data_IF_270777367740
#
_entry.id   IF_270777367740
#
_cell.length_a   1.000
_cell.length_b   1.000
_cell.length_c   1.000
_cell.angle_alpha   90.00
_cell.angle_beta   90.00
_cell.angle_gamma   90.00
#
_symmetry.space_group_name_H-M   'P 1'
#
loop_
_entity.id
_entity.type
_entity.pdbx_description
1 polymer ?
#
# COMPACT_ATOMS: atom_id res chain seq x y z
N UNK A 1 22.43 1.42 10.91
CA UNK A 1 20.98 0.25 11.01
C UNK A 1 20.12 1.29 11.93
N UNK A 2 19.33 1.76 11.09
CA UNK A 2 17.83 2.62 11.66
C UNK A 2 17.46 1.28 12.25
N UNK A 3 17.34 1.62 13.87
CA UNK A 3 16.09 0.88 14.90
C UNK A 3 14.91 1.38 14.44
N UNK A 4 14.12 0.37 14.25
CA UNK A 4 12.76 0.54 13.90
C UNK A 4 12.25 1.43 15.20
N UNK A 5 11.11 2.04 15.23
CA UNK A 5 10.02 3.28 16.34
C UNK A 5 9.62 2.12 17.36
N UNK A 6 9.42 2.47 18.51
CA UNK A 6 8.38 1.47 19.62
C UNK A 6 7.20 1.11 18.77
N UNK A 7 6.90 0.21 18.65
CA UNK A 7 5.37 -0.26 18.14
C UNK A 7 4.15 0.51 18.85
N UNK A 8 3.85 1.00 20.17
CA UNK A 8 3.15 1.92 20.80
C UNK A 8 3.43 3.36 20.14
N UNK A 9 4.54 3.78 19.48
CA UNK A 9 4.37 5.14 18.77
C UNK A 9 4.05 5.30 16.98
N UNK A 10 4.27 4.42 16.66
CA UNK A 10 3.45 4.25 15.23
C UNK A 10 2.41 4.34 15.39
N UNK A 11 2.05 4.69 13.62
CA UNK A 11 0.75 5.50 13.25
C UNK A 11 0.19 4.40 12.88
N UNK A 12 -1.10 4.34 13.26
CA UNK A 12 -2.32 3.66 13.02
C UNK A 12 -3.11 3.84 11.57
N UNK A 13 -4.04 3.05 11.64
CA UNK A 13 -5.04 3.13 10.23
C UNK A 13 -6.07 4.15 10.66
N UNK A 14 -6.12 4.35 11.92
CA UNK A 14 -7.21 5.44 12.55
C UNK A 14 -6.20 6.98 12.70
N UNK A 15 -4.72 6.86 12.60
CA UNK A 15 -3.98 8.10 12.46
C UNK A 15 -4.40 9.24 11.98
N UNK A 16 -4.18 10.41 12.42
CA UNK A 16 -5.09 11.66 12.00
C UNK A 16 -6.45 11.75 11.56
N UNK A 17 -7.47 10.83 11.63
CA UNK A 17 -8.57 10.94 12.28
C UNK A 17 -9.05 11.92 12.95
N UNK A 18 -9.38 13.38 12.63
CA UNK A 18 -10.53 13.89 13.05
C UNK A 18 -12.19 13.85 13.11
N UNK A 19 -12.53 14.16 13.78
CA UNK A 19 -14.12 14.89 13.51
C UNK A 19 -14.46 15.12 12.37
N UNK A 20 -14.01 16.24 12.08
CA UNK A 20 -14.19 16.97 10.57
C UNK A 20 -13.76 16.25 9.39
N UNK A 21 -12.38 15.75 9.71
CA UNK A 21 -12.19 14.50 8.77
C UNK A 21 -12.87 13.29 8.08
N UNK A 22 -13.69 12.80 9.26
CA UNK A 22 -14.11 11.88 8.91
C UNK A 22 -15.57 12.26 8.27
N UNK A 23 -16.04 13.41 8.96
CA UNK A 23 -17.12 14.19 7.92
C UNK A 23 -17.36 14.29 6.56
N UNK A 24 -15.41 14.89 6.52
CA UNK A 24 -15.35 14.80 5.06
C UNK A 24 -15.01 14.19 3.79
N UNK A 25 -14.70 12.98 4.54
CA UNK A 25 -14.55 11.82 3.59
C UNK A 25 -15.72 11.12 3.59
N UNK A 26 -16.67 11.17 4.59
CA UNK A 26 -18.07 10.71 4.26
C UNK A 26 -18.73 11.22 3.29
N UNK A 27 -18.72 12.65 3.34
CA UNK A 27 -19.51 13.58 2.28
C UNK A 27 -19.03 12.96 0.59
N UNK A 28 -17.25 13.32 0.52
CA UNK A 28 -16.50 12.60 -0.74
C UNK A 28 -17.48 11.53 -1.00
N UNK A 29 -16.94 10.29 -0.50
CA UNK A 29 -17.76 9.50 -0.60
C UNK A 29 -18.94 8.93 -0.75
N UNK A 30 -20.06 9.62 -0.26
CA UNK A 30 -21.38 9.80 -1.01
C UNK A 30 -21.58 10.38 -1.92
N UNK A 31 -20.61 11.31 -2.40
CA UNK A 31 -20.60 12.43 -3.72
C UNK A 31 -20.20 11.29 -5.02
N UNK A 32 -19.43 10.68 -4.94
CA UNK A 32 -18.56 10.07 -5.74
C UNK A 32 -19.47 8.47 -5.82
N UNK A 33 -20.54 8.15 -4.91
CA UNK A 33 -21.46 7.04 -5.00
C UNK A 33 -20.29 5.68 -4.64
N UNK A 34 -19.15 5.82 -3.52
CA UNK A 34 -17.93 4.92 -3.36
C UNK A 34 -18.92 4.13 -2.01
N UNK A 35 -18.37 2.80 -2.14
CA UNK A 35 -18.40 1.70 -1.41
C UNK A 35 -17.41 1.54 -0.30
N UNK A 36 -17.25 1.18 0.46
CA UNK A 36 -15.97 0.91 1.78
C UNK A 36 -15.28 -0.91 1.01
N UNK A 37 -14.56 -0.98 1.17
CA UNK A 37 -13.93 -2.55 0.97
C UNK A 37 -12.62 -3.01 2.05
N UNK A 38 -12.38 -1.76 2.42
CA UNK A 38 -11.44 -2.13 3.61
C UNK A 38 -12.19 -1.63 5.19
N UNK A 39 -11.25 -1.84 6.27
CA UNK A 39 -11.67 -1.40 7.54
C UNK A 39 -10.26 -0.84 8.43
N UNK A 40 -10.12 -0.38 8.99
CA UNK A 40 -8.95 0.20 9.86
C UNK A 40 -8.56 -1.18 10.52
N UNK A 41 -9.20 -2.02 10.59
CA UNK A 41 -8.24 -3.28 11.15
C UNK A 41 -7.78 -3.90 10.10
N UNK A 42 -8.36 -4.38 8.71
CA UNK A 42 -7.67 -4.86 7.68
C UNK A 42 -6.11 -3.96 7.22
N UNK A 43 -6.81 -2.80 7.11
CA UNK A 43 -5.66 -1.72 6.80
C UNK A 43 -4.18 -2.25 7.73
N UNK A 44 -4.78 -2.10 9.44
CA UNK A 44 -3.41 -2.18 10.44
C UNK A 44 -3.08 -3.73 10.31
N UNK A 45 -3.68 -4.31 10.24
CA UNK A 45 -2.86 -6.19 9.48
C UNK A 45 -2.00 -5.96 8.44
N UNK A 46 -2.38 -5.47 7.43
CA UNK A 46 -1.66 -5.17 6.06
C UNK A 46 -0.52 -4.46 6.54
N UNK A 47 -0.08 -3.63 6.56
CA UNK A 47 0.60 -2.39 6.87
C UNK A 47 1.80 -2.77 8.42
N UNK A 48 1.49 -3.63 8.97
CA UNK A 48 2.18 -4.25 10.09
C UNK A 48 2.71 -5.67 9.96
N UNK A 49 2.03 -6.24 8.26
CA UNK A 49 3.29 -6.96 7.93
C UNK A 49 3.83 -6.64 6.77
N UNK A 50 3.49 -5.44 6.30
CA UNK A 50 5.01 -4.65 5.82
C UNK A 50 5.75 -4.10 6.44
N UNK A 51 5.77 -3.46 7.44
CA UNK A 51 6.58 -3.01 8.33
C UNK A 51 7.47 -4.52 9.15
N UNK A 52 7.49 -5.72 9.05
CA UNK A 52 8.06 -6.84 9.72
C UNK A 52 9.46 -6.77 9.29
N UNK A 53 9.62 -7.23 7.86
CA UNK A 53 10.63 -7.73 7.13
C UNK A 53 11.51 -6.31 7.00
N UNK A 54 12.91 -6.93 7.53
CA UNK A 54 14.17 -6.08 7.43
C UNK A 54 14.90 -5.74 6.54
N UNK A 55 14.92 -6.87 5.79
CA UNK A 55 16.04 -6.95 4.57
C UNK A 55 14.87 -6.16 3.37
N UNK A 56 14.04 -6.11 3.52
CA UNK A 56 13.02 -5.79 1.76
C UNK A 56 11.82 -5.60 2.02
N UNK A 57 11.45 -4.28 1.68
CA UNK A 57 10.15 -3.55 1.73
C UNK A 57 9.39 -3.56 0.47
N UNK A 58 8.29 -3.89 0.15
CA UNK A 58 7.60 -3.63 -1.20
C UNK A 58 7.62 -2.10 -1.60
N UNK A 59 7.70 -1.37 -2.64
CA UNK A 59 7.23 0.11 -2.88
C UNK A 59 6.16 0.17 -2.94
N UNK A 60 5.16 1.07 -2.79
CA UNK A 60 3.61 1.62 -2.76
C UNK A 60 3.40 2.60 -3.19
N UNK A 61 2.21 2.81 -3.80
CA UNK A 61 1.61 4.11 -4.39
C UNK A 61 0.13 3.99 -4.38
N UNK A 62 -0.37 5.17 -3.97
CA UNK A 62 -2.07 5.28 -3.36
C UNK A 62 -2.59 6.52 -4.02
N UNK A 63 -3.80 6.33 -4.01
CA UNK A 63 -4.90 7.42 -4.73
C UNK A 63 -5.74 7.36 -3.05
N UNK A 64 -6.21 8.17 -2.85
CA UNK A 64 -6.90 8.87 -1.44
C UNK A 64 -8.06 9.29 -2.58
N UNK A 65 -9.33 9.34 -1.72
CA UNK A 65 -10.91 9.27 -2.49
C UNK A 65 -11.07 10.92 -2.83
N UNK A 66 -10.19 11.74 -2.63
CA UNK A 66 -9.92 13.24 -2.18
C UNK A 66 -8.64 13.87 -3.30
N UNK A 67 -8.04 13.34 -3.44
CA UNK A 67 -6.79 13.45 -4.03
C UNK A 67 -6.10 12.84 -5.51
N UNK A 68 -5.39 13.49 -5.45
CA UNK A 68 -4.13 12.84 -7.19
C UNK A 68 -3.74 11.39 -6.67
N UNK A 69 -3.52 10.71 -7.49
CA UNK A 69 -2.14 9.95 -7.32
C UNK A 69 -1.09 10.07 -6.64
N UNK A 70 -0.37 9.15 -6.11
CA UNK A 70 0.31 9.42 -4.81
C UNK A 70 1.88 9.44 -6.13
N UNK A 71 3.34 9.59 -5.77
CA UNK A 71 4.29 8.94 -6.70
C UNK A 71 4.64 7.34 -5.65
N UNK A 72 5.31 6.69 -5.99
CA UNK A 72 6.01 5.72 -5.44
C UNK A 72 7.00 6.26 -4.60
N UNK A 73 6.87 5.02 -3.27
CA UNK A 73 7.12 5.42 -1.98
C UNK A 73 7.86 3.97 -1.68
N UNK A 74 8.45 3.80 -0.48
CA UNK A 74 8.84 2.65 -0.07
C UNK A 74 8.74 2.59 1.68
N UNK A 75 8.47 3.77 2.44
CA UNK A 75 8.36 4.25 3.43
C UNK A 75 7.38 3.27 4.42
N UNK A 76 7.32 2.76 4.99
CA UNK A 76 5.91 2.08 5.15
C UNK A 76 5.29 2.53 6.73
N UNK A 77 6.24 3.46 7.73
CA UNK A 77 5.92 3.66 9.13
C UNK A 77 5.32 5.02 9.04
N UNK A 78 5.87 6.04 8.24
CA UNK A 78 5.41 7.07 8.80
C UNK A 78 4.49 8.10 7.19
N UNK A 79 5.37 7.88 6.10
CA UNK A 79 4.62 8.19 4.73
C UNK A 79 3.24 8.12 4.11
N UNK A 80 3.19 6.85 4.91
CA UNK A 80 1.58 6.69 4.44
C UNK A 80 0.19 7.94 4.49
N UNK A 81 -0.69 7.51 3.84
CA UNK A 81 -1.76 8.55 3.98
C UNK A 81 -2.93 8.63 4.97
N UNK A 82 -2.12 8.54 6.03
CA UNK A 82 -3.27 8.38 7.42
C UNK A 82 -4.42 9.41 7.03
N UNK A 83 -5.48 9.13 7.88
CA UNK A 83 -6.18 8.40 8.10
C UNK A 83 -6.56 6.67 6.70
N UNK A 84 -5.89 5.58 7.11
CA UNK A 84 -5.96 4.78 5.81
C UNK A 84 -7.72 4.50 5.52
N UNK A 85 -8.60 4.76 5.96
CA UNK A 85 -10.10 5.29 5.26
C UNK A 85 -9.87 6.27 4.18
N UNK A 86 -8.98 6.89 3.91
CA UNK A 86 -9.35 8.10 2.81
C UNK A 86 -8.51 7.21 1.76
N UNK A 87 -8.09 6.11 1.60
CA UNK A 87 -7.80 5.01 0.31
C UNK A 87 -8.44 4.87 -0.42
N UNK A 88 -8.66 5.15 -1.43
CA UNK A 88 -9.50 4.62 -2.78
C UNK A 88 -9.11 3.25 -3.54
N UNK A 89 -7.21 3.27 -3.75
CA UNK A 89 -6.55 1.81 -4.22
C UNK A 89 -4.87 2.44 -3.36
N UNK A 90 -4.66 1.42 -3.14
CA UNK A 90 -2.93 0.90 -2.65
C UNK A 90 -2.25 0.21 -3.71
N UNK A 91 -1.36 0.71 -4.48
CA UNK A 91 -0.28 -0.07 -5.21
C UNK A 91 0.81 -0.75 -4.31
N UNK A 92 1.04 -1.76 -4.76
CA UNK A 92 2.31 -2.87 -3.93
C UNK A 92 2.95 -3.02 -4.76
N UNK A 93 3.84 -3.06 -5.36
CA UNK A 93 4.75 -3.39 -6.11
C UNK A 93 5.69 -4.62 -5.66
N UNK A 94 5.47 -6.10 -6.96
CA UNK A 94 5.68 -7.38 -5.79
C UNK A 94 7.40 -7.54 -6.59
N UNK A 95 7.81 -7.17 -7.29
CA UNK A 95 9.58 -7.61 -7.44
C UNK A 95 10.47 -6.94 -6.98
N UNK A 96 11.48 -7.85 -6.85
CA UNK A 96 12.31 -6.95 -5.88
C UNK A 96 13.65 -7.66 -7.18
N UNK A 97 14.21 -6.30 -7.47
CA UNK A 97 15.47 -6.59 -8.22
C UNK A 97 16.42 -6.27 -7.31
N UNK A 98 17.60 -7.64 -6.92
CA UNK A 98 19.16 -7.55 -6.68
C UNK A 98 20.09 -7.34 -7.58
N UNK A 99 21.31 -6.50 -7.15
CA UNK A 99 22.15 -6.55 -7.83
C UNK A 99 23.41 -6.90 -7.76
N UNK A 100 24.21 -7.92 -8.43
CA UNK A 100 25.11 -8.66 -7.82
C UNK A 100 26.55 -7.95 -8.21
N UNK A 101 27.24 -7.27 -7.43
CA UNK A 101 28.37 -6.49 -7.48
C UNK A 101 29.53 -7.59 -8.29
N UNK A 102 29.36 -8.15 -9.32
CA UNK A 102 30.16 -9.35 -10.17
C UNK A 102 30.91 -8.65 -11.41
N UNK A 103 31.62 -9.71 -11.98
CA UNK A 103 31.93 -9.74 -13.48
C UNK A 103 31.66 -11.10 -14.22
N UNK A 104 30.95 -10.76 -15.40
CA UNK A 104 29.84 -9.75 -15.54
C UNK A 104 28.86 -9.81 -14.52
N UNK A 105 28.10 -8.52 -14.30
CA UNK A 105 27.24 -8.33 -13.23
C UNK A 105 25.53 -9.15 -13.41
N UNK A 106 25.37 -9.31 -12.55
CA UNK A 106 23.93 -10.06 -12.14
C UNK A 106 22.68 -9.22 -11.88
N UNK A 107 21.73 -9.72 -12.42
CA UNK A 107 20.50 -9.23 -11.87
C UNK A 107 19.91 -10.32 -11.15
N UNK A 108 19.12 -10.42 -10.16
CA UNK A 108 18.37 -11.30 -9.62
C UNK A 108 17.05 -10.46 -9.60
N UNK A 109 15.94 -11.35 -9.78
CA UNK A 109 14.59 -10.56 -9.78
C UNK A 109 13.73 -12.01 -8.99
N UNK A 110 13.33 -11.11 -7.57
CA UNK A 110 12.77 -12.59 -6.71
C UNK A 110 11.26 -11.64 -6.95
N UNK A 111 10.11 -12.73 -7.23
CA UNK A 111 8.79 -12.07 -7.51
C UNK A 111 7.73 -12.56 -5.57
N UNK A 112 7.29 -11.48 -5.17
CA UNK A 112 6.80 -11.91 -4.03
C UNK A 112 5.73 -11.92 -3.93
N UNK A 113 4.81 -11.84 -5.18
CA UNK A 113 3.38 -12.08 -5.20
C UNK A 113 2.56 -13.26 -4.59
N UNK A 114 3.42 -14.24 -4.57
CA UNK A 114 2.72 -15.26 -3.94
C UNK A 114 2.29 -15.28 -2.47
N UNK A 115 3.45 -14.95 -1.71
CA UNK A 115 3.14 -14.15 -0.21
C UNK A 115 1.82 -13.19 -0.01
N UNK A 116 1.65 -12.47 -0.74
CA UNK A 116 1.22 -11.24 -0.60
C UNK A 116 -0.01 -11.25 -1.39
N UNK A 117 -0.53 -12.34 -2.30
CA UNK A 117 -1.88 -12.76 -2.44
C UNK A 117 -2.27 -13.70 -1.01
N UNK A 118 -1.48 -14.46 -0.89
CA UNK A 118 -2.32 -15.44 0.79
C UNK A 118 -2.27 -14.51 1.81
N UNK A 119 -1.74 -13.58 1.58
CA UNK A 119 -1.65 -12.41 2.96
C UNK A 119 -3.72 -11.66 2.99
N UNK A 120 -3.18 -11.36 1.75
CA UNK A 120 -4.52 -10.95 1.49
C UNK A 120 -5.86 -11.34 1.24
N UNK A 121 -5.29 -12.40 1.29
CA UNK A 121 -6.77 -13.71 0.55
C UNK A 121 -7.03 -13.64 2.36
N UNK A 122 -6.06 -13.74 3.55
CA UNK A 122 -6.28 -14.29 4.90
C UNK A 122 -6.88 -12.88 5.30
N UNK A 123 -6.37 -11.64 5.54
CA UNK A 123 -6.70 -10.76 5.87
C UNK A 123 -8.16 -10.38 5.39
N UNK A 124 -8.85 -10.77 3.97
CA UNK A 124 -9.77 -10.47 3.56
C UNK A 124 -9.98 -9.08 2.86
N UNK A 125 -8.99 -8.46 2.55
CA UNK A 125 -8.86 -7.66 1.40
C UNK A 125 -8.97 -8.08 -0.15
N UNK A 126 -10.03 -6.81 -0.77
CA UNK A 126 -9.97 -6.70 -2.24
C UNK A 126 -8.91 -6.43 -2.77
N UNK A 127 -8.68 -6.95 -4.09
CA UNK A 127 -7.12 -6.98 -4.51
C UNK A 127 -7.75 -7.68 -6.47
N UNK A 128 -6.53 -6.80 -7.10
CA UNK A 128 -6.12 -7.66 -8.48
C UNK A 128 -4.61 -7.35 -8.42
N UNK A 129 -4.67 -8.67 -9.63
CA UNK A 129 -2.95 -9.01 -9.18
C UNK A 129 -3.13 -8.47 -10.91
N UNK A 130 -1.60 -7.59 -10.87
CA UNK A 130 -1.05 -6.95 -12.19
C UNK A 130 0.29 -7.95 -12.62
N UNK A 131 0.80 -7.26 -13.58
CA UNK A 131 2.18 -7.95 -13.83
C UNK A 131 3.31 -7.86 -12.84
N UNK A 132 3.18 -6.71 -12.66
CA UNK A 132 4.39 -5.88 -11.37
C UNK A 132 3.82 -5.33 -10.09
N UNK A 133 2.30 -5.64 -9.96
CA UNK A 133 2.12 -4.76 -8.91
C UNK A 133 0.78 -5.36 -8.31
N UNK A 134 0.15 -5.52 -7.18
CA UNK A 134 -1.14 -6.16 -6.48
C UNK A 134 -1.43 -4.83 -6.56
N UNK A 135 -2.43 -4.19 -6.51
CA UNK A 135 -3.75 -3.04 -6.43
C UNK A 135 -4.57 -3.63 -5.13
N UNK A 136 -4.78 -2.82 -3.97
CA UNK A 136 -5.78 -3.33 -3.25
C UNK A 136 -6.65 -2.18 -3.29
N UNK A 137 -7.81 -2.55 -3.04
CA UNK A 137 -8.85 -1.54 -2.73
C UNK A 137 -9.72 -1.39 -1.54
N UNK A 138 -9.65 0.26 -1.19
CA UNK A 138 -10.16 0.73 -0.40
C UNK A 138 -11.71 0.81 -0.37
N UNK A 139 -12.26 0.95 -1.83
CA UNK A 139 -13.95 1.26 -1.91
C UNK A 139 -13.65 1.25 -3.05
N UNK A 140 -15.16 0.40 -3.51
CA UNK A 140 -15.74 0.37 -4.95
C UNK A 140 -16.45 1.41 -5.51
N UNK A 141 -16.91 1.58 -6.61
CA UNK A 141 -16.49 0.87 -8.10
C UNK A 141 -14.69 0.74 -7.53
N UNK A 142 -14.50 -0.65 -7.99
CA UNK A 142 -12.75 -0.67 -8.38
C UNK A 142 -12.30 -0.01 -9.45
N UNK A 143 -11.08 1.10 -8.89
CA UNK A 143 -10.74 1.88 -10.22
C UNK A 143 -9.13 1.52 -10.64
N UNK A 144 -9.17 1.23 -11.81
CA UNK A 144 -8.00 0.48 -12.78
C UNK A 144 -7.11 1.66 -13.36
N UNK A 145 -7.27 2.77 -12.72
CA UNK A 145 -6.52 4.22 -13.10
C UNK A 145 -5.31 3.88 -13.50
N UNK A 146 -4.71 4.20 -14.28
CA UNK A 146 -2.64 3.82 -13.93
C UNK A 146 -2.44 2.07 -13.61
N UNK A 147 -3.23 1.04 -13.47
CA UNK A 147 -2.93 -0.27 -12.76
C UNK A 147 -2.07 -0.41 -13.88
N UNK A 148 -1.39 -1.38 -12.94
CA UNK A 148 0.17 -1.91 -14.14
C UNK A 148 1.00 -0.94 -14.49
N UNK A 149 0.69 0.42 -14.22
CA UNK A 149 2.29 1.19 -14.87
C UNK A 149 3.55 0.83 -13.93
N UNK A 150 4.33 1.17 -14.68
CA UNK A 150 5.31 0.76 -14.23
C UNK A 150 6.04 1.11 -12.86
N UNK A 151 6.07 0.31 -11.46
CA UNK A 151 6.75 0.86 -10.67
C UNK A 151 8.34 1.50 -10.95
N UNK A 152 8.72 2.51 -10.02
CA UNK A 152 10.01 3.15 -10.69
C UNK A 152 11.27 2.53 -10.52
N UNK A 153 12.30 2.49 -11.40
CA UNK A 153 12.97 2.01 -11.68
C UNK A 153 14.18 1.37 -10.73
N UNK A 154 14.49 0.72 -10.29
CA UNK A 154 15.32 0.60 -9.23
C UNK A 154 17.07 0.22 -9.28
N UNK A 155 17.62 1.42 -9.27
CA UNK A 155 19.13 2.06 -9.07
C UNK A 155 19.75 1.57 -8.40
#
# INVERSE_FOLDING_TARGET
MTSQPPRSSLPTAKSAQSPAERDHLRRVASNRSLCGLANDTKWDEFISEMRAPEEWRPSYRYKCIDGPPSAWDAEWFYHLPFPMVSVEWLDVAFLQERREHRLPPRITVTDHSAWLEDLLHEIGLDYEKGKTMIRIFGYSPKSLELFDEQPPSHT
#
